data_IF_850039728156
#
_entry.id   IF_850039728156
#
_cell.length_a   1.000
_cell.length_b   1.000
_cell.length_c   1.000
_cell.angle_alpha   90.00
_cell.angle_beta   90.00
_cell.angle_gamma   90.00
#
_symmetry.space_group_name_H-M   'P 1'
#
loop_
_entity.id
_entity.type
_entity.pdbx_description
1 polymer ?
#
# COMPACT_ATOMS: atom_id res chain seq x y z
N UNK A 1 26.92 -3.28 -35.46
CA UNK A 1 25.94 -4.19 -34.14
C UNK A 1 26.58 -3.61 -32.69
N UNK A 2 27.66 -2.30 -32.92
CA UNK A 2 28.52 -1.63 -31.44
C UNK A 2 27.56 -0.75 -31.04
N UNK A 3 27.37 -0.01 -32.11
CA UNK A 3 26.60 1.60 -32.61
C UNK A 3 25.20 1.27 -31.62
N UNK A 4 24.53 0.12 -31.40
CA UNK A 4 22.99 -0.10 -30.88
C UNK A 4 23.54 0.26 -29.15
N UNK A 5 24.59 -0.35 -28.39
CA UNK A 5 24.91 -0.51 -27.16
C UNK A 5 24.94 0.84 -26.57
N UNK A 6 25.55 2.37 -27.56
CA UNK A 6 26.01 3.57 -26.96
C UNK A 6 24.65 4.29 -26.66
N UNK A 7 23.68 3.76 -27.58
CA UNK A 7 22.19 5.23 -27.18
C UNK A 7 22.20 4.17 -25.71
N UNK A 8 22.32 3.66 -25.68
CA UNK A 8 21.21 2.93 -24.21
C UNK A 8 21.76 3.47 -22.87
N UNK A 9 23.45 3.65 -22.88
CA UNK A 9 23.77 4.55 -21.74
C UNK A 9 23.31 5.45 -21.52
N UNK A 10 23.23 6.94 -21.85
CA UNK A 10 22.40 8.02 -22.33
C UNK A 10 20.82 8.37 -21.53
N UNK A 11 20.10 7.26 -21.76
CA UNK A 11 18.88 6.83 -21.20
C UNK A 11 18.73 6.26 -19.92
N UNK A 12 18.45 6.62 -18.55
CA UNK A 12 18.18 5.85 -17.52
C UNK A 12 16.99 4.81 -17.79
N UNK A 13 17.28 3.52 -17.71
CA UNK A 13 16.32 2.79 -18.09
C UNK A 13 14.94 2.44 -17.27
N UNK A 14 14.09 2.75 -17.90
CA UNK A 14 12.45 3.18 -17.56
C UNK A 14 12.35 2.04 -16.13
N UNK A 15 13.33 1.02 -15.82
CA UNK A 15 12.86 -0.03 -14.59
C UNK A 15 13.18 1.22 -13.67
N UNK A 16 14.42 1.91 -13.43
CA UNK A 16 14.17 2.44 -12.46
C UNK A 16 13.31 3.72 -11.78
N UNK A 17 12.30 4.36 -13.18
CA UNK A 17 11.20 5.07 -12.88
C UNK A 17 10.22 4.07 -12.17
N UNK A 18 9.88 2.82 -12.76
CA UNK A 18 8.97 1.74 -12.17
C UNK A 18 9.26 1.31 -10.20
N UNK A 19 10.85 1.50 -9.95
CA UNK A 19 11.34 1.15 -8.78
C UNK A 19 11.15 2.71 -8.19
N UNK A 20 11.24 3.55 -8.35
CA UNK A 20 10.75 4.90 -7.66
C UNK A 20 9.06 5.13 -7.50
N UNK A 21 8.43 4.62 -8.43
CA UNK A 21 7.24 4.67 -8.30
C UNK A 21 6.57 3.65 -7.13
N UNK A 22 7.20 2.23 -7.83
CA UNK A 22 6.68 1.43 -6.60
C UNK A 22 6.63 1.94 -4.62
N UNK A 23 8.22 2.33 -4.69
CA UNK A 23 9.01 3.57 -3.50
C UNK A 23 8.02 4.13 -2.99
N UNK A 24 7.41 5.52 -4.02
CA UNK A 24 6.58 6.31 -3.56
C UNK A 24 5.17 5.28 -3.24
N UNK A 25 4.95 4.52 -3.95
CA UNK A 25 3.75 3.81 -3.40
C UNK A 25 3.67 2.80 -2.59
N UNK A 26 4.68 2.54 -2.17
CA UNK A 26 4.32 1.48 -0.73
C UNK A 26 4.47 2.28 0.52
N UNK A 27 5.10 3.80 0.09
CA UNK A 27 5.18 4.62 1.50
C UNK A 27 3.46 5.17 1.90
N UNK A 28 1.84 5.14 1.18
CA UNK A 28 1.40 5.10 1.54
C UNK A 28 1.09 4.47 2.30
N UNK A 29 0.21 3.17 1.57
CA UNK A 29 0.12 1.83 2.51
C UNK A 29 0.53 1.17 3.59
N UNK A 30 1.88 1.66 3.82
CA UNK A 30 2.79 1.55 4.87
C UNK A 30 2.42 2.41 6.20
N UNK A 31 2.59 3.57 5.80
CA UNK A 31 2.37 4.85 6.54
C UNK A 31 1.33 4.67 6.66
N UNK A 32 0.31 4.40 6.19
CA UNK A 32 -1.40 4.71 6.41
C UNK A 32 -1.78 3.61 6.99
N UNK A 33 -1.62 2.08 6.90
CA UNK A 33 -2.33 1.46 7.45
C UNK A 33 -1.01 0.64 8.53
N UNK A 34 -0.45 0.00 7.97
CA UNK A 34 0.68 -1.02 9.19
C UNK A 34 1.24 0.05 10.06
N UNK A 35 2.20 1.12 10.01
CA UNK A 35 2.33 1.77 11.04
C UNK A 35 1.45 2.74 11.92
N UNK A 36 0.43 3.06 11.54
CA UNK A 36 -0.81 3.55 11.50
C UNK A 36 -1.72 2.73 12.76
N UNK A 37 -1.66 1.49 12.95
CA UNK A 37 -2.60 0.85 14.22
C UNK A 37 -2.66 1.39 15.35
N UNK A 38 -1.71 1.77 15.84
CA UNK A 38 -1.96 2.03 17.00
C UNK A 38 -2.35 3.78 17.42
N UNK A 39 -1.94 4.30 16.41
CA UNK A 39 -2.89 5.55 16.57
C UNK A 39 -4.31 5.26 16.07
N UNK A 40 -4.89 4.35 15.16
CA UNK A 40 -6.18 4.15 15.04
C UNK A 40 -7.10 3.66 16.23
N UNK A 41 -6.48 2.69 16.51
CA UNK A 41 -6.74 1.59 18.08
C UNK A 41 -6.85 2.82 19.44
N UNK A 42 -5.83 3.37 19.69
CA UNK A 42 -5.75 4.66 20.54
C UNK A 42 -6.63 5.41 20.43
N UNK A 43 -7.12 6.09 19.01
CA UNK A 43 -8.57 6.43 19.31
C UNK A 43 -10.15 5.89 19.24
N UNK A 44 -10.12 4.64 19.12
CA UNK A 44 -11.51 3.66 19.04
C UNK A 44 -11.42 3.13 20.84
N UNK A 45 -10.37 2.89 21.45
CA UNK A 45 -10.10 2.64 22.50
C UNK A 45 -10.49 4.22 23.73
N UNK A 46 -10.62 5.06 22.91
CA UNK A 46 -10.85 6.26 23.66
C UNK A 46 -12.83 5.96 23.88
N UNK A 47 -13.26 5.06 23.22
CA UNK A 47 -14.16 4.74 23.57
C UNK A 47 -14.80 3.58 24.11
N UNK A 48 -16.58 3.97 24.75
CA UNK A 48 -16.34 2.86 25.81
C UNK A 48 -16.86 1.42 25.35
N UNK A 49 -17.09 1.64 24.46
CA UNK A 49 -17.63 0.34 23.52
C UNK A 49 -16.33 -0.71 23.39
N UNK A 50 -15.08 -0.30 23.06
CA UNK A 50 -13.69 -0.97 22.79
C UNK A 50 -13.13 -0.92 23.70
N UNK A 51 -12.49 -2.38 24.24
CA UNK A 51 -11.35 -2.76 24.85
C UNK A 51 -10.38 -3.16 23.99
N UNK A 52 -9.13 -2.83 24.64
CA UNK A 52 -7.50 -2.95 24.67
C UNK A 52 -7.68 -4.76 24.04
N UNK A 53 -8.18 -6.05 24.42
CA UNK A 53 -8.12 -7.03 24.07
C UNK A 53 -9.06 -7.07 22.39
N UNK A 54 -10.10 -6.28 22.37
CA UNK A 54 -11.12 -6.26 21.05
C UNK A 54 -10.12 -5.77 20.24
N UNK A 55 -9.18 -4.52 20.64
CA UNK A 55 -8.43 -3.43 20.02
C UNK A 55 -6.91 -4.73 19.11
N UNK A 56 -6.85 -5.33 20.04
CA UNK A 56 -5.11 -5.98 19.65
C UNK A 56 -6.30 -7.45 18.64
N UNK A 57 -7.14 -8.03 18.66
CA UNK A 57 -7.90 -8.96 17.83
C UNK A 57 -8.24 -8.11 16.74
N UNK A 58 -8.54 -7.15 16.51
CA UNK A 58 -8.72 -6.64 15.28
C UNK A 58 -7.42 -6.16 14.57
N UNK A 59 -6.03 -6.06 15.23
CA UNK A 59 -4.85 -6.18 14.55
C UNK A 59 -4.33 -7.68 13.65
N UNK A 60 -5.00 -8.65 14.72
CA UNK A 60 -4.81 -9.58 14.28
C UNK A 60 -5.45 -10.43 12.87
N UNK A 61 -6.99 -9.61 13.38
CA UNK A 61 -7.60 -9.97 12.12
C UNK A 61 -7.50 -9.06 10.72
N UNK A 62 -6.69 -8.15 10.86
CA UNK A 62 -6.03 -7.56 9.83
C UNK A 62 -5.04 -7.71 9.33
N UNK A 63 -4.25 -8.98 10.13
CA UNK A 63 -2.68 -9.79 9.29
C UNK A 63 -3.65 -10.80 8.62
N UNK A 64 -4.42 -11.56 9.47
CA UNK A 64 -4.93 -12.91 8.80
C UNK A 64 -5.71 -12.68 7.85
N UNK A 65 -6.85 -11.82 7.11
CA UNK A 65 -6.96 -11.50 6.38
C UNK A 65 -6.50 -11.15 5.38
N UNK A 66 -5.23 -9.83 5.68
CA UNK A 66 -4.15 -9.69 5.02
C UNK A 66 -3.58 -10.77 4.25
N UNK A 67 -3.56 -11.70 5.09
CA UNK A 67 -2.23 -13.32 4.85
C UNK A 67 -3.34 -13.60 3.84
N UNK A 68 -5.02 -14.40 4.33
CA UNK A 68 -5.60 -15.37 3.05
C UNK A 68 -5.43 -13.95 1.48
N UNK A 69 -5.69 -12.97 1.58
CA UNK A 69 -5.76 -12.21 0.45
C UNK A 69 -4.77 -12.24 -0.36
N UNK A 70 -4.04 -12.05 0.41
CA UNK A 70 -2.06 -12.27 -0.45
C UNK A 70 -2.19 -13.07 -0.97
N UNK A 71 -2.72 -14.65 -0.64
CA UNK A 71 -2.52 -15.49 -1.27
C UNK A 71 -3.46 -15.62 -2.80
N UNK A 72 -4.78 -15.10 -2.65
CA UNK A 72 -5.71 -14.86 -4.32
C UNK A 72 -4.45 -13.72 -4.56
N UNK A 73 -4.32 -12.77 -4.09
CA UNK A 73 -3.68 -11.47 -5.10
C UNK A 73 -2.13 -11.82 -5.74
N UNK A 74 -1.59 -12.87 -4.72
CA UNK A 74 -0.09 -13.47 -5.50
C UNK A 74 -0.34 -14.61 -6.77
N UNK A 75 -1.88 -15.30 -6.83
CA UNK A 75 -1.82 -15.68 -7.90
C UNK A 75 -2.70 -15.00 -9.13
N UNK A 76 -3.55 -14.12 -8.79
CA UNK A 76 -4.31 -13.07 -9.44
C UNK A 76 -3.37 -12.16 -10.59
N UNK A 77 -2.16 -11.83 -9.63
CA UNK A 77 -1.02 -10.81 -10.36
C UNK A 77 -0.26 -11.41 -11.36
N UNK A 78 -0.65 -13.10 -11.25
CA UNK A 78 0.36 -13.86 -12.52
C UNK A 78 0.04 -13.19 -13.71
N UNK A 79 -1.38 -13.47 -14.19
CA UNK A 79 -2.07 -13.37 -14.85
C UNK A 79 -2.90 -12.33 -15.44
N UNK A 80 -2.87 -11.17 -14.78
CA UNK A 80 -3.64 -9.71 -14.90
C UNK A 80 -3.00 -8.85 -14.35
N UNK A 81 -3.41 -7.75 -14.23
CA UNK A 81 -2.64 -6.26 -14.42
C UNK A 81 -2.20 -5.97 -12.87
N UNK A 82 -1.25 -6.06 -12.23
CA UNK A 82 -0.80 -5.26 -11.07
C UNK A 82 -1.65 -4.21 -10.47
N UNK A 83 -1.62 -3.22 -11.54
CA UNK A 83 -2.33 -2.14 -11.36
C UNK A 83 -3.85 -2.00 -10.86
N UNK A 84 -4.46 -2.98 -11.77
CA UNK A 84 -6.16 -2.74 -11.22
C UNK A 84 -5.83 -3.96 -9.59
N UNK A 85 -5.06 -4.66 -8.90
CA UNK A 85 -5.43 -4.98 -7.98
C UNK A 85 -4.79 -3.83 -6.81
N UNK A 86 -4.09 -3.33 -7.33
CA UNK A 86 -3.41 -1.79 -6.49
C UNK A 86 -4.48 -0.59 -5.91
N UNK A 87 -5.17 -0.90 -7.39
CA UNK A 87 -6.35 0.11 -7.27
C UNK A 87 -7.76 -0.41 -6.85
N UNK A 88 -7.81 -1.45 -6.71
CA UNK A 88 -8.82 -2.25 -6.05
C UNK A 88 -8.68 -2.25 -4.15
N UNK A 89 -7.47 -2.65 -4.21
CA UNK A 89 -6.72 -2.46 -3.20
C UNK A 89 -6.99 -0.88 -2.16
N UNK A 90 -6.92 0.07 -2.88
CA UNK A 90 -6.64 1.37 -2.55
C UNK A 90 -8.21 1.99 -2.17
N UNK A 91 -8.89 1.39 -2.64
CA UNK A 91 -10.50 1.40 -2.88
C UNK A 91 -10.75 1.15 -1.60
N UNK A 92 -10.57 -0.73 -1.30
CA UNK A 92 -11.21 -1.07 -0.08
C UNK A 92 -10.92 -0.35 1.43
N UNK A 93 -9.17 -0.03 0.78
CA UNK A 93 -8.37 0.97 2.31
C UNK A 93 -9.11 1.76 2.39
N UNK A 94 -9.43 3.03 1.76
CA UNK A 94 -10.30 4.05 1.79
C UNK A 94 -11.66 3.82 2.40
N UNK A 95 -12.76 2.64 1.84
CA UNK A 95 -14.26 2.62 2.64
C UNK A 95 -13.65 2.15 3.80
N UNK A 96 -12.59 1.53 4.00
CA UNK A 96 -12.21 1.08 5.38
C UNK A 96 -11.82 2.11 6.27
N UNK A 97 -11.08 3.10 6.42
CA UNK A 97 -10.65 4.44 6.85
C UNK A 97 -12.23 4.88 6.95
N UNK A 98 -12.93 5.37 6.09
CA UNK A 98 -14.46 5.88 5.79
C UNK A 98 -15.21 5.17 7.15
N UNK A 99 -15.34 4.07 6.88
CA UNK A 99 -16.14 3.41 7.74
C UNK A 99 -15.48 2.97 9.65
N UNK A 100 -14.08 3.14 9.75
CA UNK A 100 -13.55 2.69 11.06
C UNK A 100 -13.95 4.26 11.45
N UNK A 101 -14.43 5.48 10.92
CA UNK A 101 -14.51 6.59 11.99
C UNK A 101 -15.89 6.42 12.47
N UNK A 102 -16.82 5.80 12.06
CA UNK A 102 -18.24 5.46 12.56
C UNK A 102 -18.19 4.18 13.53
N UNK A 103 -17.43 2.93 12.86
CA UNK A 103 -17.82 1.80 14.29
C UNK A 103 -18.47 2.13 15.49
N UNK A 104 -18.77 1.53 15.86
CA UNK A 104 -19.64 1.02 17.43
C UNK A 104 -19.60 0.41 17.72
N UNK A 105 -19.78 -1.22 17.34
CA UNK A 105 -19.42 -2.13 17.79
C UNK A 105 -18.37 -3.03 17.17
N UNK A 106 -17.80 -3.95 18.48
CA UNK A 106 -17.04 -5.10 18.02
C UNK A 106 -16.93 -6.03 16.89
N UNK A 107 -17.69 -6.08 16.70
CA UNK A 107 -18.22 -6.79 15.02
C UNK A 107 -18.09 -6.11 13.96
N UNK A 108 -18.33 -4.87 14.06
CA UNK A 108 -18.01 -3.55 12.98
C UNK A 108 -16.50 -3.24 12.61
N UNK A 109 -15.98 -3.56 14.23
CA UNK A 109 -14.41 -3.03 14.14
C UNK A 109 -13.60 -3.90 13.44
N UNK A 110 -14.17 -5.57 13.63
CA UNK A 110 -13.78 -6.64 13.33
C UNK A 110 -14.04 -6.83 11.92
N UNK A 111 -14.93 -6.64 11.34
CA UNK A 111 -15.19 -6.20 9.54
C UNK A 111 -14.13 -5.26 8.92
N UNK A 112 -14.16 -4.33 9.41
CA UNK A 112 -13.54 -2.98 8.59
C UNK A 112 -12.80 -3.61 8.74
N UNK A 113 -11.35 -3.78 9.97
CA UNK A 113 -10.06 -4.56 10.12
C UNK A 113 -10.48 -5.21 9.21
N UNK A 114 -10.96 -6.56 8.90
CA UNK A 114 -11.21 -7.73 7.68
C UNK A 114 -10.77 -6.65 6.71
N UNK A 115 -11.20 -5.88 6.46
CA UNK A 115 -11.63 -5.05 4.53
C UNK A 115 -10.23 -4.52 4.59
N UNK A 116 -9.36 -3.48 5.65
CA UNK A 116 -8.99 -2.97 5.45
C UNK A 116 -7.41 -3.56 5.61
N UNK A 117 -7.41 -5.07 6.11
CA UNK A 117 -6.00 -6.22 5.84
C UNK A 117 -6.18 -6.49 4.41
N UNK A 118 -7.27 -6.65 4.20
CA UNK A 118 -7.23 -7.15 2.57
C UNK A 118 -6.94 -6.51 1.38
N UNK A 119 -7.70 -4.85 1.31
CA UNK A 119 -7.27 -3.15 0.33
C UNK A 119 -5.60 -3.23 0.92
N UNK A 120 -4.83 -3.43 2.00
CA UNK A 120 -3.36 -3.48 2.20
C UNK A 120 -2.63 -4.47 1.56
N UNK A 121 -3.21 -5.45 1.39
CA UNK A 121 -2.25 -6.91 0.96
C UNK A 121 -2.65 -6.77 -0.87
N UNK A 122 -3.86 -6.31 -1.36
CA UNK A 122 -4.45 -5.81 -2.19
C UNK A 122 -3.08 -5.03 -3.48
N UNK A 123 -2.87 -3.83 -2.69
CA UNK A 123 -1.95 -2.78 -3.02
C UNK A 123 -0.96 -2.16 -2.49
N UNK A 124 -0.62 -3.94 -1.72
CA UNK A 124 1.17 -3.29 -0.90
C UNK A 124 2.20 -4.05 -1.75
N UNK A 125 2.84 -4.63 -1.22
CA UNK A 125 3.67 -5.31 -1.26
C UNK A 125 3.72 -6.37 -2.33
N UNK A 126 2.80 -7.42 -2.19
CA UNK A 126 2.80 -8.30 -3.39
C UNK A 126 2.81 -7.59 -4.60
N UNK A 127 1.70 -7.00 -5.03
CA UNK A 127 1.78 -6.66 -6.54
C UNK A 127 2.92 -5.68 -6.77
N UNK A 128 3.92 -4.97 -5.73
CA UNK A 128 4.78 -4.30 -6.11
C UNK A 128 6.45 -5.19 -6.33
N UNK A 129 6.14 -5.95 -5.59
CA UNK A 129 7.65 -6.86 -6.36
C UNK A 129 7.14 -8.13 -7.38
N UNK A 130 5.83 -8.25 -7.57
CA UNK A 130 5.78 -8.98 -9.18
C UNK A 130 5.71 -7.64 -10.39
N UNK A 131 5.91 -6.24 -10.15
CA UNK A 131 6.43 -5.83 -10.82
C UNK A 131 8.41 -5.50 -10.46
N UNK A 132 8.15 -5.36 -10.02
CA UNK A 132 9.65 -5.10 -9.91
C UNK A 132 10.21 -6.54 -10.35
N UNK A 133 10.03 -7.78 -10.00
CA UNK A 133 10.89 -8.73 -10.58
C UNK A 133 10.34 -8.89 -11.90
N UNK A 134 9.37 -8.17 -12.63
CA UNK A 134 8.91 -8.10 -14.22
C UNK A 134 10.08 -7.31 -14.55
N UNK A 135 10.21 -6.09 -13.79
CA UNK A 135 11.25 -5.09 -14.89
C UNK A 135 12.95 -5.48 -14.90
N UNK A 136 13.16 -6.12 -13.82
CA UNK A 136 14.47 -6.34 -13.31
C UNK A 136 15.29 -8.38 -13.22
N UNK A 137 16.08 -8.67 -14.21
CA UNK A 137 16.58 -9.50 -13.30
C UNK A 137 17.49 -10.10 -13.19
N UNK A 138 18.74 -8.98 -13.28
CA UNK A 138 20.05 -9.24 -12.70
C UNK A 138 20.58 -8.37 -11.69
N UNK A 139 19.94 -6.86 -11.59
CA UNK A 139 19.76 -6.12 -10.83
C UNK A 139 18.58 -6.51 -9.55
N UNK A 140 17.59 -7.67 -9.61
CA UNK A 140 16.31 -7.87 -9.29
C UNK A 140 16.82 -7.40 -7.57
N UNK A 141 17.93 -7.98 -7.26
CA UNK A 141 17.72 -7.96 -5.22
C UNK A 141 17.95 -6.49 -4.77
N UNK A 142 19.09 -5.51 -5.84
CA UNK A 142 19.04 -4.10 -5.64
C UNK A 142 17.33 -3.16 -5.83
N UNK A 143 16.71 -3.49 -6.65
CA UNK A 143 15.66 -3.25 -7.03
C UNK A 143 14.61 -3.32 -5.89
N UNK A 144 14.34 -4.53 -5.40
CA UNK A 144 13.62 -5.15 -4.41
C UNK A 144 13.99 -4.18 -3.15
N UNK A 145 14.88 -4.01 -2.50
CA UNK A 145 15.80 -3.61 -1.80
C UNK A 145 15.43 -1.92 -1.46
N UNK A 146 15.47 -1.51 -2.61
CA UNK A 146 15.46 0.10 -2.80
C UNK A 146 13.81 0.53 -2.87
N UNK A 147 12.95 -0.62 -3.09
CA UNK A 147 11.52 -0.46 -3.74
C UNK A 147 11.02 -0.36 -2.11
N UNK A 148 11.56 -1.27 -2.07
CA UNK A 148 10.68 -1.86 -0.07
C UNK A 148 11.27 -1.18 1.05
N UNK A 149 12.03 0.15 0.86
CA UNK A 149 13.01 1.11 1.95
C UNK A 149 11.89 1.58 1.73
N UNK A 150 10.73 2.36 0.77
CA UNK A 150 9.69 2.62 1.02
C UNK A 150 8.57 2.55 2.35
N UNK A 151 8.65 1.43 2.77
CA UNK A 151 7.81 0.86 3.83
C UNK A 151 8.05 1.31 4.86
N UNK A 152 9.74 1.84 5.10
CA UNK A 152 9.78 2.48 6.79
C UNK A 152 10.01 3.72 6.17
N UNK A 153 9.71 4.36 5.21
CA UNK A 153 9.79 5.71 4.92
C UNK A 153 8.16 6.36 5.15
N UNK A 154 7.42 5.59 5.35
CA UNK A 154 6.19 5.56 5.58
C UNK A 154 5.77 5.75 6.34
N UNK A 155 6.40 4.84 7.73
CA UNK A 155 6.40 4.73 9.05
C UNK A 155 7.17 6.34 9.45
N UNK A 156 8.13 6.30 8.69
CA UNK A 156 8.72 7.93 9.56
C UNK A 156 8.08 9.75 9.21
N UNK A 157 7.24 8.87 7.64
CA UNK A 157 6.61 10.44 7.65
C UNK A 157 5.44 10.74 7.81
N UNK A 158 4.78 9.42 7.38
CA UNK A 158 3.15 9.50 7.44
C UNK A 158 2.76 9.05 8.54
N UNK A 159 3.38 8.54 9.46
CA UNK A 159 2.44 8.00 10.99
C UNK A 159 2.50 9.77 11.62
N UNK A 160 3.71 10.20 11.74
CA UNK A 160 3.55 11.84 12.33
C UNK A 160 2.76 12.79 11.62
N UNK A 161 2.35 12.51 10.91
CA UNK A 161 1.21 13.44 10.23
C UNK A 161 0.07 12.96 10.20
N UNK A 162 0.00 11.55 10.48
CA UNK A 162 -2.02 11.25 10.89
C UNK A 162 -2.58 11.35 12.02
N UNK A 163 -1.17 11.40 12.98
CA UNK A 163 -0.76 12.31 14.56
C UNK A 163 -1.55 13.44 14.63
N UNK A 164 -0.87 14.34 14.24
CA UNK A 164 -1.14 15.46 13.97
C UNK A 164 -2.63 15.85 13.47
N UNK A 165 -3.17 14.69 12.47
CA UNK A 165 -4.53 15.08 11.72
C UNK A 165 -5.49 14.95 12.80
N UNK A 166 -5.27 13.55 13.20
CA UNK A 166 -6.19 13.12 14.51
C UNK A 166 -6.47 14.25 15.73
N UNK A 167 -5.25 14.11 16.40
CA UNK A 167 -5.21 15.56 16.99
C UNK A 167 -5.79 16.81 17.32
N UNK A 168 -5.62 17.45 15.73
CA UNK A 168 -6.13 18.53 14.94
C UNK A 168 -7.88 18.56 14.82
N UNK A 169 -7.97 17.38 14.18
CA UNK A 169 -9.51 17.28 13.38
C UNK A 169 -10.04 16.68 13.72
N UNK A 170 -10.03 15.53 14.92
CA UNK A 170 -10.34 14.18 15.40
C UNK A 170 -10.56 13.25 14.56
N UNK A 171 -10.79 12.23 15.03
CA UNK A 171 -10.69 10.62 14.40
C UNK A 171 -11.71 10.38 13.32
N UNK A 172 -12.82 11.51 13.37
CA UNK A 172 -13.96 11.10 12.78
C UNK A 172 -13.89 11.90 11.05
N UNK A 173 -12.63 12.72 11.68
CA UNK A 173 -12.77 13.76 10.28
C UNK A 173 -11.63 13.27 9.53
N UNK A 174 -10.14 13.14 10.70
CA UNK A 174 -9.05 12.76 10.47
C UNK A 174 -8.94 11.18 9.38
N UNK A 175 -9.29 9.77 9.95
CA UNK A 175 -9.72 8.90 9.15
C UNK A 175 -10.45 8.95 7.80
N UNK A 176 -11.26 9.69 7.16
CA UNK A 176 -11.49 9.80 5.79
C UNK A 176 -10.43 10.17 5.30
N UNK A 177 -10.02 11.22 5.96
CA UNK A 177 -9.01 12.58 4.86
C UNK A 177 -7.45 11.30 4.80
N UNK A 178 -7.48 10.53 6.01
CA UNK A 178 -5.78 9.46 5.36
C UNK A 178 -6.67 8.86 4.58
N UNK A 179 -7.98 8.08 4.22
CA UNK A 179 -8.68 7.10 3.40
C UNK A 179 -8.36 7.83 1.67
N UNK A 180 -8.00 8.86 1.65
CA UNK A 180 -8.16 10.20 0.39
C UNK A 180 -6.63 10.23 0.62
N UNK A 181 -5.69 10.56 0.94
CA UNK A 181 -4.13 10.45 1.16
C UNK A 181 -3.97 9.44 0.27
N UNK A 182 -4.24 8.13 1.07
CA UNK A 182 -4.13 7.30 0.32
C UNK A 182 -4.69 6.49 -1.03
N UNK A 183 -5.74 7.38 -1.69
CA UNK A 183 -6.10 7.18 -3.03
C UNK A 183 -5.23 8.10 -3.70
N UNK A 184 -5.28 8.88 -3.41
CA UNK A 184 -4.42 10.23 -4.25
C UNK A 184 -3.01 9.78 -4.32
N UNK A 185 -2.22 9.21 -3.03
CA UNK A 185 -0.76 8.77 -3.46
C UNK A 185 -0.37 7.37 -3.95
N UNK A 186 -1.32 6.28 -4.02
CA UNK A 186 -1.54 5.08 -4.76
C UNK A 186 -1.98 5.31 -6.44
N UNK A 187 -3.45 5.43 -6.70
CA UNK A 187 -3.81 5.31 -7.62
C UNK A 187 -3.06 5.84 -8.82
N UNK A 188 -3.14 7.97 -8.67
CA UNK A 188 -2.45 8.07 -9.95
C UNK A 188 -0.97 8.13 -10.31
N UNK A 189 -0.18 7.16 -9.06
CA UNK A 189 1.04 7.12 -9.07
C UNK A 189 1.07 5.68 -10.16
N UNK A 190 0.23 4.60 -9.82
CA UNK A 190 0.16 3.25 -10.39
C UNK A 190 -0.43 3.46 -11.96
N UNK A 191 -1.20 4.11 -11.88
CA UNK A 191 -1.60 4.87 -13.62
C UNK A 191 -0.95 5.41 -14.74
N UNK A 192 -0.03 6.37 -13.89
CA UNK A 192 1.11 7.23 -14.69
C UNK A 192 2.05 6.96 -14.79
N UNK A 193 2.47 6.32 -13.48
CA UNK A 193 4.44 5.89 -14.19
C UNK A 193 4.53 4.32 -14.15
N UNK A 194 3.61 3.32 -13.72
CA UNK A 194 3.52 1.65 -13.17
C UNK A 194 3.13 1.40 -15.04
N UNK A 195 4.12 0.01 -15.49
CA UNK A 195 3.53 -0.28 -16.47
C UNK A 195 3.97 -1.77 -16.30
N UNK A 196 3.10 -2.79 -17.18
CA UNK A 196 2.72 -4.08 -17.11
C UNK A 196 4.11 -4.60 -16.60
N UNK A 197 4.48 -4.42 -17.92
CA UNK A 197 6.36 -5.45 -18.38
C UNK A 197 7.09 -4.47 -19.01
N UNK A 198 8.58 -4.78 -18.92
CA UNK A 198 8.81 -4.02 -20.29
C UNK A 198 8.79 -4.03 -21.35
N UNK A 199 8.22 -4.90 -21.62
CA UNK A 199 7.80 -5.65 -23.61
C UNK A 199 6.47 -4.86 -23.81
N UNK A 200 5.98 -4.08 -22.93
CA UNK A 200 4.47 -3.57 -23.05
C UNK A 200 5.28 -2.22 -23.92
N UNK A 201 6.50 -1.29 -23.35
CA UNK A 201 7.05 -0.55 -23.89
C UNK A 201 8.03 -0.72 -25.17
N UNK A 202 8.61 -2.00 -25.36
CA UNK A 202 9.78 -2.38 -26.21
C UNK A 202 10.59 -2.31 -25.55
N UNK A 203 11.08 -2.42 -24.35
CA UNK A 203 12.43 -2.64 -23.39
C UNK A 203 12.50 -3.68 -23.12
N UNK A 204 13.83 -3.82 -23.16
CA UNK A 204 14.32 -5.64 -22.26
C UNK A 204 14.66 -5.15 -20.97
N UNK A 205 14.34 -6.25 -20.29
CA UNK A 205 14.13 -6.08 -18.40
C UNK A 205 15.80 -6.10 -18.09
#
# INVERSE_FOLDING_TARGET
KFTMWREQDNQVYYGWKIVAAIFVLLTFPSGLSFYNHAIYLNALAAQPAFTVGSASMSVSIFFLTGGVTGLFVARWVEDYDPRISITAGAIMSFFALCALAYVKTTLQLFLVYGLFGAGFAASSLIPATTLVTRWFRKKRAMALSIASTGLSLGGVILTPLSILMVDSLGFNIAAPLIGVIYLVGVIPVSWIFLRVSPESIGVLP
#
